data_IF_208242693229
#
_entry.id   IF_208242693229
#
_cell.length_a   1.000
_cell.length_b   1.000
_cell.length_c   1.000
_cell.angle_alpha   90.00
_cell.angle_beta   90.00
_cell.angle_gamma   90.00
#
_symmetry.space_group_name_H-M   'P 1'
#
loop_
_entity.id
_entity.type
_entity.pdbx_description
1 polymer ?
#
# COMPACT_ATOMS: atom_id res chain seq x y z
N UNK A 1 -0.36 -21.54 3.47
CA UNK A 1 0.32 -22.31 5.02
C UNK A 1 0.98 -23.55 4.51
N UNK A 2 0.46 -24.18 3.40
CA UNK A 2 1.50 -25.16 3.06
C UNK A 2 2.59 -24.94 2.84
N UNK A 3 2.91 -23.98 1.48
CA UNK A 3 4.57 -23.40 0.51
C UNK A 3 4.96 -22.83 1.67
N UNK A 4 4.71 -22.86 2.72
CA UNK A 4 5.81 -22.15 4.04
C UNK A 4 6.40 -23.85 4.82
N UNK A 5 5.83 -24.86 4.93
CA UNK A 5 6.63 -26.08 5.43
C UNK A 5 7.40 -26.67 4.21
N UNK A 6 6.98 -26.13 2.89
CA UNK A 6 8.04 -26.74 1.97
C UNK A 6 9.58 -26.63 1.72
N UNK A 7 9.56 -24.83 2.61
CA UNK A 7 10.94 -24.13 2.68
C UNK A 7 11.66 -24.64 3.72
N UNK A 8 11.31 -25.29 4.97
CA UNK A 8 12.13 -25.70 6.19
C UNK A 8 12.82 -26.55 6.35
N UNK A 9 13.72 -27.03 6.65
CA UNK A 9 14.85 -28.03 6.66
C UNK A 9 13.93 -29.18 7.33
N UNK A 10 13.96 -30.29 7.08
CA UNK A 10 13.19 -31.56 7.18
C UNK A 10 13.30 -31.86 8.51
N UNK A 11 14.04 -31.75 9.51
CA UNK A 11 14.41 -31.66 11.15
C UNK A 11 13.80 -30.50 11.77
N UNK A 12 13.31 -29.41 10.91
CA UNK A 12 12.41 -28.10 12.38
C UNK A 12 11.17 -28.44 11.53
N UNK A 13 10.63 -29.19 10.82
CA UNK A 13 9.27 -29.50 10.51
C UNK A 13 8.59 -29.81 11.39
N UNK A 14 8.97 -30.66 12.52
CA UNK A 14 7.94 -30.99 13.15
C UNK A 14 8.08 -30.07 14.11
N UNK A 15 9.33 -29.04 14.54
CA UNK A 15 8.87 -27.91 15.64
C UNK A 15 7.89 -27.01 14.97
N UNK A 16 8.07 -26.65 13.71
CA UNK A 16 7.03 -25.67 12.88
C UNK A 16 5.68 -25.95 13.09
N UNK A 17 5.26 -27.07 13.25
CA UNK A 17 4.30 -27.89 12.92
C UNK A 17 3.69 -27.52 14.32
N UNK A 18 4.22 -27.75 15.66
CA UNK A 18 3.52 -27.66 17.04
C UNK A 18 3.77 -26.08 16.86
N UNK A 19 4.02 -25.40 16.40
CA UNK A 19 3.74 -24.03 16.51
C UNK A 19 2.67 -23.24 15.84
N UNK A 20 2.65 -24.23 15.06
CA UNK A 20 1.40 -23.65 13.85
C UNK A 20 -0.01 -24.32 13.97
N UNK A 21 0.00 -25.68 14.59
CA UNK A 21 -1.64 -26.29 14.77
C UNK A 21 -2.00 -25.50 15.56
N UNK A 22 -1.69 -25.05 16.86
CA UNK A 22 -2.63 -24.35 17.70
C UNK A 22 -3.54 -22.96 17.28
N UNK A 23 -3.01 -22.25 16.59
CA UNK A 23 -3.27 -20.68 15.92
C UNK A 23 -3.72 -21.20 14.84
N UNK A 24 -3.64 -22.10 14.13
CA UNK A 24 -4.42 -23.01 12.85
C UNK A 24 -5.91 -23.06 13.76
N UNK A 25 -6.03 -24.11 14.47
CA UNK A 25 -7.04 -24.61 15.41
C UNK A 25 -7.60 -23.53 16.11
N UNK A 26 -6.89 -22.59 16.65
CA UNK A 26 -7.88 -21.02 17.09
C UNK A 26 -8.64 -20.13 16.29
N UNK A 27 -7.56 -20.10 14.75
CA UNK A 27 -8.35 -19.43 13.50
C UNK A 27 -9.42 -20.05 13.15
N UNK A 28 -9.43 -21.70 13.14
CA UNK A 28 -10.44 -22.26 12.59
C UNK A 28 -11.71 -22.42 13.58
N UNK A 29 -11.56 -22.36 14.96
CA UNK A 29 -12.68 -22.43 15.76
C UNK A 29 -13.40 -21.15 16.04
N UNK A 30 -12.65 -19.93 15.87
CA UNK A 30 -12.87 -18.67 15.64
C UNK A 30 -14.07 -18.55 14.27
N UNK A 31 -13.48 -18.50 13.08
CA UNK A 31 -14.39 -19.22 12.18
C UNK A 31 -15.77 -19.96 11.98
N UNK A 32 -15.57 -20.87 12.82
CA UNK A 32 -16.62 -21.59 12.85
C UNK A 32 -17.78 -21.14 13.70
N UNK A 33 -17.59 -20.54 14.85
CA UNK A 33 -18.10 -19.66 16.26
C UNK A 33 -18.86 -18.58 14.97
N UNK A 34 -17.81 -17.51 14.03
CA UNK A 34 -17.97 -16.55 13.85
C UNK A 34 -19.84 -16.93 12.83
N UNK A 35 -19.20 -18.01 12.21
CA UNK A 35 -20.15 -18.63 10.86
C UNK A 35 -21.29 -19.47 11.66
N UNK A 36 -21.57 -19.84 12.94
CA UNK A 36 -22.52 -20.23 13.71
C UNK A 36 -23.45 -19.24 14.54
N UNK A 37 -22.42 -18.12 14.77
CA UNK A 37 -23.31 -16.94 15.50
C UNK A 37 -24.30 -15.99 14.62
N UNK A 38 -23.74 -16.20 13.18
CA UNK A 38 -24.33 -15.89 12.20
C UNK A 38 -25.29 -16.10 11.04
N UNK A 39 -25.22 -17.74 11.62
CA UNK A 39 -25.96 -19.06 10.46
C UNK A 39 -27.17 -18.70 11.20
N UNK A 40 -27.27 -18.60 12.93
CA UNK A 40 -28.74 -17.74 13.45
C UNK A 40 -29.24 -17.08 13.35
N UNK A 41 -28.79 -15.76 12.96
CA UNK A 41 -28.91 -14.37 12.31
C UNK A 41 -29.44 -14.04 11.08
N UNK A 42 -28.47 -15.31 10.39
CA UNK A 42 -29.48 -15.68 8.94
C UNK A 42 -31.00 -16.28 8.82
N UNK A 43 -30.79 -17.51 9.74
CA UNK A 43 -32.16 -17.94 10.25
C UNK A 43 -33.16 -17.30 10.69
N UNK A 44 -32.76 -16.38 11.52
CA UNK A 44 -33.92 -15.62 12.32
C UNK A 44 -33.80 -14.15 10.51
N UNK A 45 -33.58 -13.56 9.97
CA UNK A 45 -33.68 -12.87 8.75
C UNK A 45 -34.55 -13.62 8.12
N UNK A 46 -34.39 -15.23 7.57
CA UNK A 46 -34.74 -15.78 6.90
C UNK A 46 -36.66 -16.11 7.26
N UNK A 47 -36.83 -16.08 9.04
CA UNK A 47 -37.83 -16.43 9.44
C UNK A 47 -38.83 -15.06 8.67
N UNK A 48 -38.18 -14.30 9.21
CA UNK A 48 -39.02 -12.82 8.79
C UNK A 48 -39.32 -12.41 7.84
N UNK A 49 -38.08 -12.95 6.50
CA UNK A 49 -38.57 -12.88 5.19
C UNK A 49 -39.37 -14.59 4.53
N UNK A 50 -39.92 -15.24 5.58
CA UNK A 50 -41.16 -16.28 4.97
C UNK A 50 -42.04 -15.99 5.81
N UNK A 51 -42.89 -15.32 6.80
CA UNK A 51 -43.58 -14.75 7.31
C UNK A 51 -44.11 -13.21 6.68
N UNK A 52 -43.44 -12.93 5.56
CA UNK A 52 -43.84 -11.78 4.43
C UNK A 52 -43.61 -11.98 3.26
N UNK A 53 -44.34 -13.51 2.66
CA UNK A 53 -43.89 -13.97 1.53
C UNK A 53 -45.53 -13.80 0.52
N UNK A 54 -45.22 -12.32 0.81
CA UNK A 54 -46.55 -11.85 -0.58
C UNK A 54 -46.13 -10.38 -1.06
N UNK A 55 -44.54 -10.02 -0.75
CA UNK A 55 -44.31 -9.00 -1.76
C UNK A 55 -42.87 -9.29 -2.24
N UNK A 56 -42.35 -9.19 -3.45
CA UNK A 56 -41.48 -8.47 -4.70
C UNK A 56 -40.36 -8.12 -3.89
N UNK A 57 -39.47 -8.42 -4.20
CA UNK A 57 -37.81 -8.26 -4.13
C UNK A 57 -37.72 -6.40 -4.80
N UNK A 58 -36.75 -5.97 -4.07
CA UNK A 58 -36.58 -4.67 -4.76
C UNK A 58 -34.58 -5.18 -5.52
N UNK A 59 -34.53 -5.26 -6.40
CA UNK A 59 -33.51 -4.71 -7.32
C UNK A 59 -32.21 -3.40 -6.44
N UNK A 60 -31.21 -3.74 -6.54
CA UNK A 60 -30.23 -2.74 -5.59
C UNK A 60 -30.33 -1.48 -7.07
N UNK A 61 -30.92 -0.48 -6.87
CA UNK A 61 -30.78 0.86 -7.99
C UNK A 61 -29.51 1.69 -7.26
N UNK A 62 -28.46 1.96 -7.70
CA UNK A 62 -27.58 3.01 -7.52
C UNK A 62 -27.76 3.88 -7.18
N UNK A 63 -27.78 4.65 -6.22
CA UNK A 63 -27.86 6.49 -5.57
C UNK A 63 -26.96 7.15 -6.10
N UNK A 64 -27.55 8.13 -7.06
CA UNK A 64 -26.78 9.57 -6.85
C UNK A 64 -27.08 10.55 -6.17
N UNK A 65 -26.25 11.17 -5.64
CA UNK A 65 -26.37 12.45 -5.20
C UNK A 65 -26.68 13.70 -5.83
N UNK A 66 -27.43 14.37 -6.06
CA UNK A 66 -27.46 15.90 -5.97
C UNK A 66 -28.65 16.64 -5.46
N UNK A 67 -27.87 17.97 -4.50
CA UNK A 67 -28.43 18.27 -3.76
C UNK A 67 -29.47 19.13 -4.97
N UNK A 68 -30.41 19.99 -3.50
CA UNK A 68 -31.06 21.33 -4.26
C UNK A 68 -32.17 21.42 -3.19
N UNK A 69 -32.27 22.13 -2.44
CA UNK A 69 -32.99 23.95 -2.53
C UNK A 69 -34.13 22.95 -1.31
N UNK A 70 -34.44 23.74 -0.39
CA UNK A 70 -35.49 24.12 0.72
C UNK A 70 -37.07 24.30 0.65
N UNK A 71 -37.68 23.80 1.32
CA UNK A 71 -39.43 24.15 1.80
C UNK A 71 -40.64 23.81 0.76
N UNK A 72 -41.56 23.25 0.96
CA UNK A 72 -42.81 23.81 1.23
C UNK A 72 -43.57 22.20 1.25
N UNK A 73 -44.64 21.44 2.04
CA UNK A 73 -45.62 21.67 2.72
C UNK A 73 -45.92 20.72 3.94
N UNK A 74 -46.93 20.99 4.75
CA UNK A 74 -47.05 20.48 5.76
C UNK A 74 -48.26 19.48 5.40
N UNK A 75 -48.04 17.75 6.18
CA UNK A 75 -49.56 17.24 6.16
C UNK A 75 -49.14 15.95 7.32
N UNK A 76 -49.73 16.01 8.23
CA UNK A 76 -49.65 15.31 9.29
C UNK A 76 -49.83 14.07 9.74
N UNK A 77 -49.64 13.26 10.42
CA UNK A 77 -49.40 12.20 11.13
C UNK A 77 -49.57 10.55 10.13
N UNK A 78 -48.16 10.36 10.51
CA UNK A 78 -47.94 8.60 10.54
C UNK A 78 -46.22 8.58 11.35
N UNK A 79 -46.82 7.48 12.56
CA UNK A 79 -45.89 7.32 13.61
C UNK A 79 -45.21 6.29 13.77
N UNK A 80 -45.04 5.60 12.20
CA UNK A 80 -44.28 4.37 12.14
C UNK A 80 -43.45 4.19 11.26
N UNK A 81 -42.40 4.59 10.46
CA UNK A 81 -41.25 4.41 10.18
C UNK A 81 -40.29 4.31 11.25
N UNK A 82 -40.05 3.98 12.32
CA UNK A 82 -39.08 3.85 12.59
C UNK A 82 -37.86 3.01 11.46
N UNK A 83 -37.45 3.43 10.79
CA UNK A 83 -36.42 3.08 9.66
C UNK A 83 -35.20 2.77 11.11
N UNK A 84 -35.01 1.63 11.65
CA UNK A 84 -33.85 1.13 12.28
C UNK A 84 -32.24 1.27 11.58
N UNK A 85 -32.29 2.73 11.29
CA UNK A 85 -30.85 3.29 11.52
C UNK A 85 -30.29 1.68 11.98
N UNK A 86 -29.53 1.12 11.51
CA UNK A 86 -28.93 0.37 11.82
C UNK A 86 -27.66 1.35 11.96
N UNK A 87 -27.42 1.60 13.11
CA UNK A 87 -25.90 2.31 13.60
C UNK A 87 -24.61 1.63 13.37
N UNK A 88 -24.22 2.40 12.33
CA UNK A 88 -23.31 1.95 11.59
C UNK A 88 -22.05 1.91 13.01
N UNK A 89 -21.41 1.11 12.92
CA UNK A 89 -19.95 1.28 14.05
C UNK A 89 -19.78 2.25 14.02
N UNK A 90 -19.58 3.43 15.05
CA UNK A 90 -19.49 4.82 15.08
C UNK A 90 -17.83 4.45 15.28
N UNK A 91 -17.03 4.82 14.00
CA UNK A 91 -15.24 5.21 13.68
C UNK A 91 -14.73 5.36 15.03
N UNK A 92 -14.73 4.45 16.41
CA UNK A 92 -14.50 5.25 18.08
C UNK A 92 -13.06 6.20 17.89
N UNK A 93 -13.84 7.42 18.47
CA UNK A 93 -13.12 9.06 18.61
C UNK A 93 -11.88 9.03 18.52
N UNK A 94 -11.31 7.73 19.49
CA UNK A 94 -9.63 7.66 20.00
C UNK A 94 -8.93 6.91 18.82
N UNK A 95 -9.88 6.85 17.43
CA UNK A 95 -9.31 6.59 16.38
C UNK A 95 -9.55 7.48 15.69
N UNK A 96 -9.14 8.92 15.74
CA UNK A 96 -9.14 9.53 14.57
C UNK A 96 -8.21 9.35 13.41
N UNK A 97 -8.80 7.94 12.60
CA UNK A 97 -8.09 7.82 11.14
C UNK A 97 -7.89 8.90 10.00
N UNK A 98 -8.93 10.23 10.17
CA UNK A 98 -8.52 10.91 9.26
C UNK A 98 -6.86 11.90 9.55
N UNK A 99 -6.76 12.04 11.09
CA UNK A 99 -5.50 12.35 11.35
C UNK A 99 -3.96 11.55 10.54
N UNK A 100 -4.57 10.16 11.01
CA UNK A 100 -3.82 9.64 10.80
C UNK A 100 -3.39 9.70 9.08
N UNK A 101 -4.68 9.91 8.11
CA UNK A 101 -3.91 9.82 6.92
C UNK A 101 -3.76 11.14 6.41
N UNK A 102 -4.04 12.08 7.11
CA UNK A 102 -3.62 13.43 6.44
C UNK A 102 -1.88 13.76 7.13
N UNK A 103 -1.53 12.98 7.88
CA UNK A 103 -0.26 13.06 8.41
C UNK A 103 0.84 12.00 7.35
N UNK A 104 0.01 11.06 6.99
CA UNK A 104 0.19 10.04 5.99
C UNK A 104 0.50 10.46 4.91
N UNK A 105 -0.37 11.31 4.13
CA UNK A 105 0.18 12.19 2.89
C UNK A 105 0.75 13.55 2.89
N UNK A 106 0.80 14.25 4.40
CA UNK A 106 2.01 15.30 4.57
C UNK A 106 3.00 14.38 4.40
N UNK A 107 3.50 13.32 4.72
CA UNK A 107 5.08 12.91 4.88
C UNK A 107 5.36 12.14 3.84
N UNK A 108 4.14 11.75 2.50
CA UNK A 108 4.30 11.27 1.27
C UNK A 108 4.94 11.94 0.19
N UNK A 109 4.16 13.51 0.54
CA UNK A 109 4.35 14.86 0.11
C UNK A 109 6.02 15.65 0.32
N UNK A 110 6.42 15.31 1.26
CA UNK A 110 7.74 15.39 1.40
C UNK A 110 8.45 14.29 0.71
N UNK A 111 8.53 13.30 1.18
CA UNK A 111 9.24 12.48 0.43
C UNK A 111 9.42 12.46 -0.98
N UNK A 112 8.00 12.87 -1.40
CA UNK A 112 8.16 13.49 -3.17
C UNK A 112 9.19 14.05 -3.27
N UNK A 113 9.27 15.40 -2.71
CA UNK A 113 9.94 16.37 -2.54
C UNK A 113 11.41 16.07 -2.35
N UNK A 114 11.46 15.57 -1.26
CA UNK A 114 12.98 14.69 -0.98
C UNK A 114 13.62 14.16 -2.50
N UNK A 115 12.92 13.40 -3.24
CA UNK A 115 13.39 12.77 -3.81
C UNK A 115 13.69 13.54 -5.34
N UNK A 116 12.82 14.30 -4.97
CA UNK A 116 12.85 15.42 -6.63
C UNK A 116 14.06 16.23 -6.58
N UNK A 117 13.93 16.85 -5.44
CA UNK A 117 15.17 17.28 -5.26
C UNK A 117 16.54 16.97 -5.00
N UNK A 118 16.44 15.85 -4.49
CA UNK A 118 18.08 14.48 -4.59
C UNK A 118 18.04 14.56 -6.50
N UNK A 119 16.66 14.01 -7.12
CA UNK A 119 17.15 14.12 -9.05
C UNK A 119 17.79 15.17 -9.22
N UNK A 120 17.30 16.29 -9.32
CA UNK A 120 17.79 17.72 -9.34
C UNK A 120 19.58 17.21 -9.33
N UNK A 121 19.48 17.71 -7.88
CA UNK A 121 21.16 17.88 -7.89
C UNK A 121 22.12 16.84 -8.38
N UNK A 122 21.75 15.49 -8.35
CA UNK A 122 22.30 14.35 -9.15
C UNK A 122 22.77 15.06 -10.46
N UNK A 123 21.66 15.38 -11.44
CA UNK A 123 21.46 16.15 -12.76
C UNK A 123 22.31 17.23 -12.45
N UNK A 124 22.24 18.15 -11.86
CA UNK A 124 23.08 19.25 -11.80
C UNK A 124 24.78 18.74 -11.28
N UNK A 125 24.89 17.66 -11.00
CA UNK A 125 26.28 16.93 -10.57
C UNK A 125 26.93 16.62 -11.52
N UNK A 126 25.88 16.25 -12.81
CA UNK A 126 26.45 15.75 -14.38
C UNK A 126 27.94 16.53 -14.97
N UNK A 127 27.23 17.67 -15.07
CA UNK A 127 28.24 18.61 -15.57
C UNK A 127 30.06 18.60 -14.94
N UNK A 128 30.29 18.63 -14.21
CA UNK A 128 30.99 18.61 -12.99
C UNK A 128 32.03 17.21 -13.06
N UNK A 129 31.18 15.83 -13.58
CA UNK A 129 31.31 14.54 -13.59
C UNK A 129 31.88 14.60 -15.03
N UNK A 130 31.04 15.54 -16.28
CA UNK A 130 31.73 15.48 -17.58
C UNK A 130 33.28 15.64 -17.47
N UNK A 131 33.29 17.22 -16.57
CA UNK A 131 34.58 17.91 -16.99
C UNK A 131 35.41 17.40 -16.29
N UNK A 132 35.34 16.54 -15.21
CA UNK A 132 36.62 15.86 -14.20
C UNK A 132 36.56 14.71 -15.69
N UNK A 133 36.23 13.86 -16.27
CA UNK A 133 36.22 12.90 -17.42
C UNK A 133 37.02 13.52 -18.58
N UNK A 134 36.71 14.65 -19.29
CA UNK A 134 37.18 15.35 -20.01
C UNK A 134 39.05 15.97 -19.78
N UNK A 135 39.35 16.37 -18.42
CA UNK A 135 40.49 16.50 -18.02
C UNK A 135 40.78 15.51 -17.59
N UNK A 136 40.57 14.20 -17.05
CA UNK A 136 41.76 12.96 -16.91
C UNK A 136 41.57 12.20 -18.19
N UNK A 137 40.86 12.62 -19.32
CA UNK A 137 41.46 12.16 -20.63
C UNK A 137 42.39 12.76 -21.41
N UNK A 138 42.21 14.00 -21.06
CA UNK A 138 43.18 14.90 -21.59
C UNK A 138 44.56 14.43 -20.92
N UNK A 139 44.47 14.34 -19.60
CA UNK A 139 45.53 14.27 -19.05
C UNK A 139 46.34 12.72 -19.29
N UNK A 140 45.54 11.75 -19.51
CA UNK A 140 46.07 10.51 -20.01
C UNK A 140 46.98 10.63 -21.29
N UNK A 141 45.95 11.22 -22.38
CA UNK A 141 46.73 11.49 -23.38
C UNK A 141 48.24 12.68 -23.42
N UNK A 142 47.96 13.75 -22.84
CA UNK A 142 49.25 14.12 -22.63
C UNK A 142 50.61 13.33 -21.71
N UNK A 143 50.35 12.26 -20.98
CA UNK A 143 51.20 11.36 -20.16
C UNK A 143 52.04 10.39 -21.55
N UNK A 144 50.48 9.85 -22.02
CA UNK A 144 50.95 8.82 -22.86
C UNK A 144 52.20 9.74 -23.97
N UNK A 145 51.72 10.78 -24.24
CA UNK A 145 52.48 11.90 -25.26
C UNK A 145 53.90 11.67 -24.47
N UNK A 146 53.99 12.51 -23.61
CA UNK A 146 55.44 13.07 -23.12
C UNK A 146 56.15 11.15 -22.68
N UNK A 147 55.61 10.43 -22.24
CA UNK A 147 56.03 9.37 -22.14
C UNK A 147 56.83 8.80 -23.50
N UNK A 148 56.01 9.02 -24.51
CA UNK A 148 56.65 8.67 -26.01
C UNK A 148 57.34 9.36 -26.50
N UNK A 149 57.82 10.54 -26.13
CA UNK A 149 58.36 11.81 -26.57
C UNK A 149 59.81 11.60 -25.73
N UNK A 150 59.86 10.85 -24.49
CA UNK A 150 60.69 10.38 -23.69
C UNK A 150 61.23 10.18 -24.19
N UNK A 151 60.87 8.94 -24.68
CA UNK A 151 61.41 7.29 -25.14
C UNK A 151 62.40 7.47 -26.54
N UNK A 152 61.94 8.17 -27.22
CA UNK A 152 62.11 8.40 -28.48
C UNK A 152 63.73 9.65 -28.12
N UNK A 153 63.56 10.32 -26.74
CA UNK A 153 64.90 10.94 -26.56
C UNK A 153 65.65 10.71 -26.44
N UNK A 154 65.68 9.47 -25.35
CA UNK A 154 66.32 7.85 -24.58
C UNK A 154 67.12 7.47 -26.21
N UNK A 155 66.25 6.96 -26.18
CA UNK A 155 66.93 6.44 -27.47
C UNK A 155 67.81 6.78 -29.00
N UNK A 156 67.30 7.99 -29.25
CA UNK A 156 68.20 8.68 -30.29
C UNK A 156 69.58 9.26 -29.31
N UNK A 157 69.39 9.90 -27.82
CA UNK A 157 70.59 9.65 -27.16
C UNK A 157 71.55 8.73 -26.78
N UNK A 158 71.20 7.42 -27.20
CA UNK A 158 71.88 6.61 -27.32
C UNK A 158 72.91 6.20 -28.51
N UNK A 159 72.36 6.80 -29.66
CA UNK A 159 72.97 6.40 -31.01
C UNK A 159 73.95 8.06 -31.40
N UNK A 160 74.19 8.69 -30.33
CA UNK A 160 75.31 10.00 -30.78
C UNK A 160 76.39 9.45 -29.90
#
# INVERSE_FOLDING_TARGET
MEKLCLKVRKDDLGLLKRMIDPVKEEASAATAEFLQLHLESVEELKKQFNDEETCLQPSLTRSMTVGGTFHSTEDEADPQSMTQIYALPEIPRDQNAAESWETLEADLIELSQLVTDFSLLVNSQQEKIDSIEDHVNSAAVNVEEGTKNLGKLAIGGAKN
#
